data_IF_874670698438
#
_entry.id   IF_874670698438
#
_cell.length_a   1.000
_cell.length_b   1.000
_cell.length_c   1.000
_cell.angle_alpha   90.00
_cell.angle_beta   90.00
_cell.angle_gamma   90.00
#
_symmetry.space_group_name_H-M   'P 1'
#
loop_
_entity.id
_entity.type
_entity.pdbx_description
1 polymer ?
#
# COMPACT_ATOMS: atom_id res chain seq x y z
N UNK A 1 12.45 5.58 -5.05
CA UNK A 1 11.29 5.58 -5.19
C UNK A 1 11.55 5.63 -3.50
N UNK A 2 10.34 6.33 -3.12
CA UNK A 2 10.01 6.41 -1.23
C UNK A 2 8.71 6.09 -0.85
N UNK A 3 8.06 5.60 0.09
CA UNK A 3 6.74 5.65 0.60
C UNK A 3 5.91 7.04 0.05
N UNK A 4 6.03 8.20 -0.34
CA UNK A 4 5.66 9.24 -0.26
C UNK A 4 5.04 8.82 -1.77
N UNK A 5 5.92 8.52 -3.14
CA UNK A 5 5.10 8.32 -3.92
C UNK A 5 4.51 7.04 -4.26
N UNK A 6 4.04 6.27 -3.30
CA UNK A 6 3.00 4.70 -3.20
C UNK A 6 1.93 5.91 -2.87
N UNK A 7 2.18 6.87 -1.70
CA UNK A 7 0.87 7.27 -1.17
C UNK A 7 0.41 8.22 -2.44
N UNK A 8 1.12 8.87 -3.17
CA UNK A 8 0.37 9.56 -4.27
C UNK A 8 -0.40 8.54 -5.16
N UNK A 9 0.33 7.55 -5.38
CA UNK A 9 -0.33 6.58 -6.07
C UNK A 9 -1.88 6.06 -5.73
N UNK A 10 -1.78 6.15 -4.68
CA UNK A 10 -3.19 5.69 -3.91
C UNK A 10 -3.64 6.69 -3.78
N UNK A 11 -3.29 8.30 -3.51
CA UNK A 11 -4.48 9.18 -3.89
C UNK A 11 -5.08 9.22 -5.17
N UNK A 12 -3.98 9.59 -6.31
CA UNK A 12 -4.28 9.39 -7.84
C UNK A 12 -5.56 8.26 -8.09
N UNK A 13 -5.62 6.93 -7.53
CA UNK A 13 -6.51 5.69 -7.53
C UNK A 13 -8.10 6.45 -6.95
N UNK A 14 -7.70 7.19 -5.62
CA UNK A 14 -8.78 7.47 -5.27
C UNK A 14 -9.78 8.81 -5.70
N UNK A 15 -8.94 9.62 -6.56
CA UNK A 15 -9.13 10.95 -7.35
C UNK A 15 -10.08 10.27 -8.45
N UNK A 16 -9.15 9.42 -8.98
CA UNK A 16 -10.05 8.11 -10.22
C UNK A 16 -11.27 7.68 -9.72
N UNK A 17 -11.47 6.80 -8.93
CA UNK A 17 -12.53 6.11 -8.51
C UNK A 17 -13.59 7.37 -8.19
N UNK A 18 -13.17 8.54 -7.53
CA UNK A 18 -14.17 9.13 -6.87
C UNK A 18 -14.80 9.94 -8.27
N UNK A 19 -13.51 10.35 -9.15
CA UNK A 19 -14.40 10.34 -10.70
C UNK A 19 -15.68 9.75 -11.28
N UNK A 20 -15.53 8.81 -10.91
CA UNK A 20 -16.28 7.57 -11.50
C UNK A 20 -17.50 7.43 -11.03
N UNK A 21 -17.52 7.97 -9.78
CA UNK A 21 -18.56 7.42 -8.77
C UNK A 21 -19.31 8.72 -9.13
N UNK A 22 -19.48 10.13 -9.64
CA UNK A 22 -19.99 11.27 -9.75
C UNK A 22 -21.13 11.13 -10.15
N UNK A 23 -22.47 12.04 -9.88
CA UNK A 23 -23.57 11.98 -9.63
C UNK A 23 -23.70 12.41 -11.62
N UNK A 24 -23.04 12.86 -12.05
CA UNK A 24 -22.98 13.76 -13.38
C UNK A 24 -21.86 12.14 -14.32
N UNK A 25 -22.13 10.82 -13.87
CA UNK A 25 -21.16 10.13 -14.59
C UNK A 25 -21.46 9.72 -16.19
N UNK A 26 -20.73 9.56 -16.75
CA UNK A 26 -20.92 9.21 -17.76
C UNK A 26 -22.05 8.40 -18.19
N UNK A 27 -22.47 9.08 -18.85
CA UNK A 27 -24.34 8.21 -19.87
C UNK A 27 -23.27 7.36 -21.10
N UNK A 28 -22.83 7.67 -21.66
CA UNK A 28 -22.11 6.35 -22.82
C UNK A 28 -21.45 5.89 -22.19
N UNK A 29 -21.26 4.55 -22.57
CA UNK A 29 -20.76 3.40 -22.28
C UNK A 29 -19.03 3.77 -22.72
N UNK A 30 -19.01 4.16 -23.61
CA UNK A 30 -17.60 4.64 -24.22
C UNK A 30 -16.80 5.49 -22.84
N UNK A 31 -17.49 6.50 -22.30
CA UNK A 31 -17.42 7.22 -21.20
C UNK A 31 -17.07 6.34 -20.13
N UNK A 32 -17.67 5.49 -19.82
CA UNK A 32 -17.56 4.47 -18.75
C UNK A 32 -16.55 3.78 -18.97
N UNK A 33 -15.89 3.48 -20.14
CA UNK A 33 -15.42 2.56 -20.35
C UNK A 33 -13.86 3.17 -19.98
N UNK A 34 -13.62 4.09 -20.72
CA UNK A 34 -12.41 4.93 -20.71
C UNK A 34 -12.20 5.47 -18.98
N UNK A 35 -13.28 5.80 -18.23
CA UNK A 35 -12.96 5.91 -16.96
C UNK A 35 -12.28 5.23 -16.23
N UNK A 36 -13.32 3.61 -16.11
CA UNK A 36 -12.78 2.38 -15.41
C UNK A 36 -11.75 1.84 -15.79
N UNK A 37 -10.50 2.33 -17.25
CA UNK A 37 -9.48 2.08 -17.85
C UNK A 37 -8.67 3.36 -16.82
N UNK A 38 -8.96 4.34 -16.57
CA UNK A 38 -8.57 5.26 -15.65
C UNK A 38 -7.86 4.73 -14.61
N UNK A 39 -9.41 4.37 -13.69
CA UNK A 39 -9.08 3.80 -12.64
C UNK A 39 -7.89 2.51 -12.31
N UNK A 40 -8.70 1.69 -13.55
CA UNK A 40 -7.44 0.46 -13.74
C UNK A 40 -6.11 0.77 -13.93
N UNK A 41 -5.85 1.33 -14.84
CA UNK A 41 -4.58 2.44 -14.79
C UNK A 41 -4.10 2.88 -13.30
N UNK A 42 -4.76 3.95 -13.29
CA UNK A 42 -4.02 4.26 -11.60
C UNK A 42 -3.79 3.25 -10.35
N UNK A 43 -4.85 2.05 -10.62
CA UNK A 43 -4.54 0.77 -9.38
C UNK A 43 -3.07 0.61 -10.18
N UNK A 44 -3.18 0.09 -11.17
CA UNK A 44 -1.70 -0.84 -11.85
C UNK A 44 -0.55 -0.26 -11.33
N UNK A 45 -0.42 0.90 -11.84
CA UNK A 45 0.58 2.17 -11.16
C UNK A 45 1.02 2.34 -10.00
N UNK A 46 0.34 1.89 -9.06
CA UNK A 46 -0.02 2.09 -7.25
C UNK A 46 0.70 0.70 -7.06
N UNK A 47 0.12 -0.61 -7.61
CA UNK A 47 0.63 -1.66 -7.60
C UNK A 47 2.15 -2.04 -7.83
N UNK A 48 2.72 -1.46 -9.11
CA UNK A 48 3.82 -1.51 -9.32
C UNK A 48 4.93 -0.33 -8.63
N UNK A 49 4.62 0.93 -8.07
CA UNK A 49 5.21 1.39 -6.88
C UNK A 49 5.36 0.80 -5.71
N UNK A 50 4.24 -0.57 -5.06
CA UNK A 50 4.25 -1.22 -4.33
C UNK A 50 5.68 -2.37 -4.59
N UNK A 51 5.85 -2.57 -5.44
CA UNK A 51 6.40 -3.71 -5.81
C UNK A 51 7.99 -3.50 -6.01
N UNK A 52 8.10 -1.79 -6.42
CA UNK A 52 9.00 -1.33 -6.68
C UNK A 52 9.32 -1.48 -4.99
N UNK A 53 8.96 -0.68 -4.38
CA UNK A 53 9.19 -0.55 -2.32
C UNK A 53 9.28 -1.60 -1.89
N UNK A 54 9.50 -2.97 -2.48
CA UNK A 54 8.71 -4.35 -1.76
C UNK A 54 9.70 -4.32 -0.41
N UNK A 55 10.94 -4.02 -0.70
CA UNK A 55 12.30 -4.10 0.59
C UNK A 55 11.80 -3.18 1.69
N UNK A 56 11.30 -1.93 1.59
CA UNK A 56 11.29 -1.21 2.86
C UNK A 56 9.49 -0.97 2.87
N UNK A 57 8.33 -1.50 2.36
CA UNK A 57 7.27 -1.07 2.25
C UNK A 57 6.69 -2.63 2.88
N UNK A 58 5.83 -2.82 3.60
CA UNK A 58 4.96 -3.92 4.23
C UNK A 58 3.82 -3.94 2.95
N UNK A 59 4.37 -5.55 2.47
CA UNK A 59 3.77 -6.07 1.12
C UNK A 59 2.17 -6.59 1.50
N UNK A 60 1.73 -6.27 2.96
CA UNK A 60 -0.07 -6.67 3.24
C UNK A 60 -0.54 -5.89 2.82
N UNK A 61 0.11 -4.30 2.53
CA UNK A 61 -0.69 -3.33 2.40
C UNK A 61 -1.68 -4.03 1.47
N UNK A 62 -0.23 -4.24 -0.12
CA UNK A 62 -0.93 -4.46 -1.29
C UNK A 62 -1.98 -5.88 -1.34
N UNK A 63 -1.84 -6.75 -0.59
CA UNK A 63 -2.52 -7.74 -0.63
C UNK A 63 -3.80 -8.19 -0.09
N UNK A 64 -4.07 -7.38 1.30
CA UNK A 64 -5.26 -6.59 1.43
C UNK A 64 -6.03 -5.87 0.41
N UNK A 65 -5.36 -5.17 -0.05
CA UNK A 65 -6.36 -4.27 -1.20
C UNK A 65 -6.80 -5.34 -2.76
N UNK A 66 -6.01 -5.88 -3.00
CA UNK A 66 -5.92 -6.88 -3.99
C UNK A 66 -7.09 -8.08 -3.74
N UNK A 67 -6.84 -8.37 -2.29
CA UNK A 67 -8.14 -9.28 -1.75
C UNK A 67 -9.19 -8.83 -1.61
N UNK A 68 -9.75 -7.28 -1.42
CA UNK A 68 -10.62 -7.22 -1.34
C UNK A 68 -11.47 -6.68 -2.26
N UNK A 69 -10.73 -7.13 -4.20
CA UNK A 69 -11.30 -7.32 -4.58
C UNK A 69 -12.41 -8.39 -5.48
N UNK A 70 -13.46 -8.67 -5.32
CA UNK A 70 -14.02 -9.67 -5.57
C UNK A 70 -13.63 -10.06 -7.32
N UNK A 71 -12.93 -11.54 -7.33
CA UNK A 71 -12.88 -11.75 -8.50
C UNK A 71 -14.12 -12.08 -9.57
N UNK A 72 -14.84 -12.29 -8.99
CA UNK A 72 -16.45 -12.56 -9.73
C UNK A 72 -16.75 -11.77 -10.26
N UNK A 73 -17.02 -10.52 -10.00
CA UNK A 73 -17.71 -9.21 -10.14
C UNK A 73 -16.74 -8.77 -10.86
N UNK A 74 -14.97 -8.59 -10.74
CA UNK A 74 -14.22 -8.14 -11.87
C UNK A 74 -14.67 -8.83 -13.18
N UNK A 75 -14.65 -10.19 -13.06
CA UNK A 75 -14.92 -11.00 -14.16
C UNK A 75 -15.98 -10.59 -15.01
N UNK A 76 -17.09 -10.14 -14.46
CA UNK A 76 -18.17 -9.36 -14.94
C UNK A 76 -17.90 -8.03 -15.22
N UNK A 77 -17.18 -7.16 -15.10
CA UNK A 77 -16.50 -5.80 -15.67
C UNK A 77 -15.69 -6.60 -16.65
N UNK A 78 -15.30 -7.58 -17.02
CA UNK A 78 -14.22 -7.78 -18.41
C UNK A 78 -12.74 -7.68 -17.44
N UNK A 79 -12.95 -7.24 -16.16
CA UNK A 79 -11.21 -7.12 -15.67
C UNK A 79 -10.92 -8.51 -14.76
N UNK A 80 -9.56 -8.20 -15.37
CA UNK A 80 -8.98 -10.11 -14.76
C UNK A 80 -7.94 -9.49 -13.65
N UNK A 81 -8.08 -10.85 -12.90
CA UNK A 81 -6.50 -10.38 -12.00
C UNK A 81 -5.61 -11.11 -11.45
N UNK A 82 -4.71 -10.75 -12.28
CA UNK A 82 -3.12 -11.13 -12.58
C UNK A 82 -2.81 -11.42 -10.93
N UNK A 83 -1.67 -12.81 -11.13
CA UNK A 83 -1.40 -13.56 -10.09
C UNK A 83 0.09 -12.65 -9.70
N UNK A 84 0.26 -11.55 -10.16
CA UNK A 84 1.05 -10.59 -9.97
C UNK A 84 -0.20 -9.23 -8.77
N UNK A 85 -0.97 -9.65 -8.89
CA UNK A 85 -1.92 -8.71 -8.08
C UNK A 85 -2.37 -6.77 -9.05
N UNK A 86 -1.97 -7.36 -10.06
CA UNK A 86 -2.24 -6.34 -11.61
C UNK A 86 -3.69 -6.57 -11.77
N UNK A 87 -4.40 -5.30 -12.29
CA UNK A 87 -5.92 -5.76 -13.15
C UNK A 87 -5.84 -5.33 -14.74
N UNK A 88 -6.15 -6.39 -15.83
CA UNK A 88 -6.22 -6.11 -16.80
C UNK A 88 -7.59 -6.01 -17.22
N UNK A 89 -7.81 -4.97 -17.95
CA UNK A 89 -9.25 -4.41 -18.30
C UNK A 89 -9.47 -5.33 -19.87
N UNK A 90 -10.38 -6.13 -20.09
CA UNK A 90 -11.14 -6.01 -21.87
C UNK A 90 -11.97 -5.14 -21.62
N UNK A 91 -11.79 -3.57 -22.64
CA UNK A 91 -12.46 -2.64 -22.90
C UNK A 91 -13.61 -3.29 -23.83
N UNK A 92 -13.40 -4.03 -24.62
CA UNK A 92 -14.49 -4.40 -25.81
C UNK A 92 -15.15 -5.39 -24.80
N UNK A 93 -15.44 -6.60 -23.76
CA UNK A 93 -16.20 -7.08 -22.92
C UNK A 93 -17.03 -6.49 -21.90
N UNK A 94 -16.03 -5.33 -21.37
CA UNK A 94 -16.94 -4.17 -20.95
C UNK A 94 -17.72 -3.41 -21.44
N UNK A 95 -17.63 -2.68 -22.82
CA UNK A 95 -18.56 -2.14 -23.20
C UNK A 95 -19.78 -2.64 -23.84
N UNK A 96 -19.60 -4.40 -24.37
CA UNK A 96 -20.48 -5.24 -24.45
C UNK A 96 -21.41 -5.25 -23.41
N UNK A 97 -20.98 -5.63 -22.43
CA UNK A 97 -21.62 -5.97 -21.20
C UNK A 97 -22.36 -4.42 -20.31
N UNK A 98 -21.97 -3.40 -20.84
CA UNK A 98 -22.28 -2.22 -20.71
C UNK A 98 -24.21 -1.82 -21.41
N UNK A 99 -23.56 -2.36 -22.56
CA UNK A 99 -24.93 -2.37 -23.66
C UNK A 99 -25.79 -3.55 -23.26
N UNK A 100 -25.39 -4.73 -22.97
CA UNK A 100 -26.32 -5.45 -23.26
C UNK A 100 -27.14 -5.66 -21.70
N UNK A 101 -26.04 -5.17 -20.45
CA UNK A 101 -26.91 -5.19 -18.74
C UNK A 101 -25.82 -4.62 -18.35
N UNK A 102 -26.59 -3.06 -19.08
CA UNK A 102 -26.25 -1.81 -18.24
C UNK A 102 -26.45 -1.72 -16.66
N UNK A 103 -27.59 -1.27 -16.01
CA UNK A 103 -27.79 -2.07 -14.63
C UNK A 103 -27.25 -2.70 -13.55
N UNK A 104 -26.94 -4.08 -14.06
CA UNK A 104 -25.95 -5.07 -13.63
C UNK A 104 -24.22 -4.91 -13.74
N UNK A 105 -23.77 -4.00 -14.80
CA UNK A 105 -22.62 -3.72 -14.79
C UNK A 105 -22.51 -2.57 -14.12
N UNK A 106 -23.45 -1.54 -13.90
CA UNK A 106 -23.01 -0.41 -13.17
C UNK A 106 -23.34 -0.88 -12.27
N UNK A 107 -23.73 -1.68 -11.51
CA UNK A 107 -23.80 -1.94 -10.30
C UNK A 107 -22.74 -2.59 -9.64
N UNK A 108 -22.64 -3.74 -10.39
CA UNK A 108 -20.85 -4.40 -10.27
C UNK A 108 -19.38 -2.89 -9.76
N UNK A 109 -20.08 -2.68 -11.28
CA UNK A 109 -18.72 -1.21 -11.50
C UNK A 109 -18.89 -0.48 -10.11
N UNK A 110 -19.93 -0.11 -9.57
CA UNK A 110 -19.86 1.03 -8.74
C UNK A 110 -19.28 0.46 -7.43
N UNK A 111 -19.88 -0.97 -6.99
CA UNK A 111 -19.32 -1.73 -5.88
C UNK A 111 -17.78 -2.02 -6.34
N UNK A 112 -17.57 -2.68 -7.01
CA UNK A 112 -15.88 -2.72 -7.34
C UNK A 112 -15.07 -1.15 -7.08
N UNK A 113 -15.72 0.10 -7.76
CA UNK A 113 -14.86 1.20 -7.50
C UNK A 113 -14.84 1.71 -5.83
N UNK A 114 -16.47 1.87 -5.29
CA UNK A 114 -16.29 1.67 -3.84
C UNK A 114 -15.37 1.10 -3.05
N UNK A 115 -14.69 -0.54 -3.67
CA UNK A 115 -14.10 -1.39 -2.94
C UNK A 115 -13.20 -0.90 -2.69
N UNK A 116 -12.39 -0.48 -4.22
CA UNK A 116 -11.02 0.34 -4.50
C UNK A 116 -11.14 1.87 -3.59
N UNK A 117 -11.48 2.73 -4.17
CA UNK A 117 -11.56 3.94 -3.20
C UNK A 117 -11.83 3.57 -1.74
N UNK A 118 -12.34 3.02 -1.34
CA UNK A 118 -12.20 2.63 0.34
C UNK A 118 -10.87 2.20 1.09
N UNK A 119 -10.19 1.64 -0.08
CA UNK A 119 -8.99 0.31 0.23
C UNK A 119 -7.51 1.20 0.37
N UNK A 120 -8.71 2.40 -1.02
CA UNK A 120 -6.77 3.08 -1.11
C UNK A 120 -6.95 4.24 -0.15
N UNK A 121 -7.86 4.88 0.51
CA UNK A 121 -8.71 5.64 1.30
C UNK A 121 -7.95 5.48 2.58
N UNK A 122 -8.10 4.54 3.03
CA UNK A 122 -7.51 4.00 4.32
C UNK A 122 -6.31 3.93 4.28
N UNK A 123 -5.58 3.97 3.00
CA UNK A 123 -3.74 4.03 3.14
C UNK A 123 -3.56 5.31 3.78
N UNK A 124 -4.15 6.70 3.98
CA UNK A 124 -3.87 8.05 4.35
C UNK A 124 -3.88 7.37 5.57
N UNK A 125 -5.09 6.85 6.40
CA UNK A 125 -4.74 6.86 7.88
C UNK A 125 -3.55 5.45 8.13
N UNK A 126 -2.45 5.61 8.13
CA UNK A 126 -1.89 4.25 7.99
C UNK A 126 -1.00 5.14 8.94
N UNK A 127 -0.05 4.39 9.66
CA UNK A 127 1.09 5.06 10.65
C UNK A 127 1.84 4.93 9.85
N UNK A 128 3.00 5.38 9.72
CA UNK A 128 4.32 5.54 8.53
C UNK A 128 5.10 3.49 9.21
N UNK A 129 4.82 3.63 10.40
CA UNK A 129 5.22 2.37 10.62
C UNK A 129 4.88 0.87 10.41
N UNK A 130 3.55 1.34 9.88
CA UNK A 130 2.53 -0.15 9.17
C UNK A 130 2.70 -0.29 7.87
N UNK A 131 3.25 0.89 6.99
CA UNK A 131 3.56 1.20 6.17
C UNK A 131 5.05 0.82 5.67
N UNK A 132 5.97 0.59 6.86
CA UNK A 132 7.08 0.14 6.42
C UNK A 132 7.27 -1.35 6.79
N UNK A 133 8.54 -2.41 6.28
CA UNK A 133 8.44 -3.35 6.33
C UNK A 133 9.15 -3.87 7.85
N UNK A 134 8.70 -5.38 8.46
CA UNK A 134 9.08 -5.58 9.81
C UNK A 134 10.59 -5.49 9.51
N UNK A 135 11.29 -5.57 8.80
CA UNK A 135 13.29 -5.95 8.75
C UNK A 135 13.24 -4.01 9.20
N UNK A 136 12.59 -3.32 7.82
CA UNK A 136 12.92 -1.96 7.86
C UNK A 136 12.96 -0.79 9.26
N UNK A 137 11.91 -1.69 10.09
CA UNK A 137 11.21 -1.27 11.57
C UNK A 137 12.48 -1.62 12.37
N UNK A 138 13.01 -2.69 12.12
CA UNK A 138 13.55 -3.39 13.09
C UNK A 138 15.11 -2.34 13.05
N UNK A 139 15.46 -2.26 11.78
CA UNK A 139 16.47 -1.41 11.37
C UNK A 139 16.42 -0.04 12.04
N UNK A 140 15.87 0.10 11.95
CA UNK A 140 15.55 1.90 12.61
C UNK A 140 15.71 1.62 14.07
N UNK A 141 14.64 1.08 14.62
CA UNK A 141 14.70 0.92 16.30
C UNK A 141 16.36 0.79 16.37
N UNK A 142 16.94 -0.05 15.83
CA UNK A 142 18.55 -0.46 16.00
C UNK A 142 19.22 0.73 16.14
N UNK A 143 19.16 1.32 14.63
CA UNK A 143 20.04 2.48 14.32
C UNK A 143 19.72 3.80 15.49
N UNK A 144 18.14 3.99 15.73
CA UNK A 144 17.51 4.50 16.74
C UNK A 144 18.41 4.47 18.39
N UNK A 145 18.31 3.27 18.71
CA UNK A 145 19.46 2.83 20.13
C UNK A 145 20.89 3.44 19.74
N UNK A 146 21.81 2.63 18.42
CA UNK A 146 22.83 2.99 18.74
C UNK A 146 23.11 4.35 18.73
N UNK A 147 22.20 5.40 17.70
CA UNK A 147 22.44 6.87 17.51
C UNK A 147 22.20 7.19 18.73
N UNK A 148 21.27 7.12 20.13
CA UNK A 148 21.15 7.18 20.84
C UNK A 148 22.33 6.78 22.48
N UNK A 149 23.32 6.01 22.21
CA UNK A 149 24.32 5.40 22.48
C UNK A 149 25.91 5.99 22.69
N UNK A 150 25.99 7.05 21.76
CA UNK A 150 26.84 7.47 22.33
C UNK A 150 27.06 8.39 23.91
N UNK A 151 27.18 8.21 24.68
CA UNK A 151 27.11 8.41 26.46
C UNK A 151 27.09 7.32 27.37
N UNK A 152 27.45 5.72 27.33
CA UNK A 152 27.46 5.59 28.32
C UNK A 152 28.48 4.25 28.41
N UNK A 153 29.57 4.43 28.69
CA UNK A 153 30.92 3.87 29.09
C UNK A 153 30.23 3.02 29.91
N UNK A 154 30.04 1.61 29.39
CA UNK A 154 30.08 0.56 30.36
C UNK A 154 31.46 -0.27 30.57
N UNK A 155 32.05 0.20 30.82
CA UNK A 155 33.70 -0.53 31.54
C UNK A 155 34.19 0.02 32.78
N UNK A 156 33.31 -0.42 33.66
CA UNK A 156 33.95 -0.10 34.84
C UNK A 156 33.77 -1.47 35.85
N UNK A 157 34.38 -2.16 36.25
CA UNK A 157 34.04 -2.59 37.72
C UNK A 157 34.32 -4.54 37.06
N UNK A 158 35.45 -5.28 37.71
CA UNK A 158 36.01 -5.35 38.27
C UNK A 158 36.99 -6.92 38.72
N UNK A 159 38.10 -7.30 39.02
CA UNK A 159 38.68 -8.28 39.52
C UNK A 159 40.29 -8.55 39.72
N UNK A 160 40.78 -8.18 40.61
CA UNK A 160 42.07 -8.98 40.41
C UNK A 160 43.96 -8.14 40.70
N UNK A 161 43.88 -7.58 42.07
CA UNK A 161 44.95 -7.52 42.63
C UNK A 161 44.79 -7.18 43.95
N UNK A 162 45.03 -7.31 45.13
CA UNK A 162 45.05 -6.60 46.19
C UNK A 162 46.48 -6.01 46.46
N UNK A 163 46.57 -5.21 46.22
CA UNK A 163 47.68 -4.13 46.52
C UNK A 163 47.92 -3.75 48.48
N UNK A 164 49.23 -4.40 49.18
CA UNK A 164 49.28 -4.20 50.51
C UNK A 164 49.24 -2.76 50.97
N UNK A 165 48.67 -2.92 52.30
CA UNK A 165 48.74 -1.83 52.84
C UNK A 165 49.71 -1.95 53.53
N UNK A 166 50.86 -1.21 53.40
CA UNK A 166 51.93 -0.95 54.51
C UNK A 166 52.16 -0.06 55.28
N UNK A 167 51.78 -0.32 56.77
CA UNK A 167 51.37 0.58 57.63
C UNK A 167 52.58 0.42 58.62
N UNK A 168 53.43 1.71 58.11
CA UNK A 168 55.03 1.95 59.10
C UNK A 168 54.40 3.22 60.37
N UNK A 169 54.02 2.43 61.55
CA UNK A 169 54.77 3.65 62.92
C UNK A 169 55.65 3.04 63.49
N UNK A 170 56.46 3.37 63.28
CA UNK A 170 57.79 3.52 64.82
C UNK A 170 58.40 4.54 64.69
#
# INVERSE_FOLDING_TARGET
>A
MNIADFMTSAQTVNATASNLLKKDSPTDSADVVKQVNAVVNSYNAMAAQAKNSSSYMNSAIMKRITNSLNAQQLEQLGIQKGANGQLHLDQAKLGRNLNERFDQTTKALTSTVQTIKKETGRIDDLPASAMLSKSMNKLQLLRGLYNSGSGTSLFSSTSGTPGLLINTRY
#
